data_IF_762690980543
#
_entry.id   IF_762690980543
#
_cell.length_a   1.000
_cell.length_b   1.000
_cell.length_c   1.000
_cell.angle_alpha   90.00
_cell.angle_beta   90.00
_cell.angle_gamma   90.00
#
_symmetry.space_group_name_H-M   'P 1'
#
loop_
_entity.id
_entity.type
_entity.pdbx_description
1 polymer ?
#
# COMPACT_ATOMS: atom_id res chain seq x y z
N UNK A 1 -46.43 13.28 32.87
CA UNK A 1 -45.58 14.10 31.95
C UNK A 1 -45.22 13.15 31.00
N UNK A 2 -45.74 12.65 30.07
CA UNK A 2 -45.64 11.92 29.12
C UNK A 2 -43.77 11.90 28.60
N UNK A 3 -42.87 10.62 28.78
CA UNK A 3 -41.83 10.12 28.39
C UNK A 3 -42.20 10.20 26.80
N UNK A 4 -41.26 10.82 25.65
CA UNK A 4 -41.85 10.68 24.59
C UNK A 4 -40.88 10.24 23.52
N UNK A 5 -39.93 9.32 24.89
CA UNK A 5 -38.58 8.91 24.54
C UNK A 5 -39.17 7.24 23.24
N UNK A 6 -40.19 6.77 23.17
CA UNK A 6 -40.66 5.60 22.84
C UNK A 6 -41.60 6.42 20.87
N UNK A 7 -41.10 7.37 20.96
CA UNK A 7 -41.58 8.13 19.60
C UNK A 7 -41.17 7.54 18.57
N UNK A 8 -41.79 7.42 17.60
CA UNK A 8 -40.73 7.35 15.93
C UNK A 8 -40.15 8.62 15.76
N UNK A 9 -40.66 9.40 15.91
CA UNK A 9 -40.06 10.86 15.54
C UNK A 9 -38.63 11.45 16.59
N UNK A 10 -38.80 10.53 17.99
CA UNK A 10 -37.48 11.15 18.79
C UNK A 10 -36.36 10.05 18.21
N UNK A 11 -36.90 8.48 17.42
CA UNK A 11 -35.73 7.55 17.49
C UNK A 11 -35.44 8.08 16.04
N UNK A 12 -35.80 8.81 14.92
CA UNK A 12 -35.15 9.74 13.88
C UNK A 12 -34.68 9.99 14.04
N UNK A 13 -34.88 11.75 15.05
CA UNK A 13 -34.11 12.70 14.84
C UNK A 13 -32.61 12.14 16.01
N UNK A 14 -32.76 11.60 17.14
CA UNK A 14 -31.87 10.81 17.71
C UNK A 14 -30.69 9.89 16.93
N UNK A 15 -31.14 9.24 15.28
CA UNK A 15 -30.11 8.44 15.03
C UNK A 15 -29.40 9.48 13.38
N UNK A 16 -30.64 10.68 13.60
CA UNK A 16 -29.83 11.33 12.21
C UNK A 16 -28.57 12.08 13.27
N UNK A 17 -28.68 12.98 14.34
CA UNK A 17 -27.85 13.38 15.03
C UNK A 17 -26.38 12.57 15.23
N UNK A 18 -26.64 11.29 16.05
CA UNK A 18 -25.80 9.99 16.39
C UNK A 18 -24.87 9.77 14.93
N UNK A 19 -25.65 9.52 13.64
CA UNK A 19 -24.91 9.76 12.21
C UNK A 19 -23.71 11.09 11.90
N UNK A 20 -24.41 12.04 12.41
CA UNK A 20 -23.67 13.13 12.08
C UNK A 20 -22.36 12.94 13.10
N UNK A 21 -22.53 13.22 14.13
CA UNK A 21 -21.36 12.93 15.11
C UNK A 21 -20.57 12.12 15.06
N UNK A 22 -20.70 10.37 15.05
CA UNK A 22 -20.00 9.86 14.24
C UNK A 22 -19.27 9.91 13.08
N UNK A 23 -19.80 9.83 12.36
CA UNK A 23 -18.77 10.38 11.28
C UNK A 23 -18.50 11.50 10.85
N UNK A 24 -19.08 12.52 11.29
CA UNK A 24 -18.20 13.73 11.78
C UNK A 24 -16.58 13.54 12.58
N UNK A 25 -16.54 12.71 13.19
CA UNK A 25 -15.63 12.41 14.02
C UNK A 25 -14.60 10.92 13.71
N UNK A 26 -15.45 10.65 12.87
CA UNK A 26 -14.50 9.50 11.76
C UNK A 26 -13.64 10.09 10.64
N UNK A 27 -14.58 11.00 9.71
CA UNK A 27 -14.10 11.83 8.88
C UNK A 27 -12.65 12.83 9.40
N UNK A 28 -12.97 13.67 10.60
CA UNK A 28 -11.77 13.92 11.20
C UNK A 28 -10.93 13.18 11.34
N UNK A 29 -10.64 12.19 12.27
CA UNK A 29 -9.76 11.08 12.39
C UNK A 29 -8.96 10.37 11.24
N UNK A 30 -9.65 10.40 9.92
CA UNK A 30 -9.18 9.96 8.59
C UNK A 30 -8.40 11.18 8.21
N UNK A 31 -8.78 12.10 8.21
CA UNK A 31 -8.66 13.50 7.42
C UNK A 31 -6.87 13.58 7.85
N UNK A 32 -7.17 13.94 9.79
CA UNK A 32 -5.91 13.94 9.91
C UNK A 32 -5.21 13.00 9.96
N UNK A 33 -4.89 11.96 9.63
CA UNK A 33 -4.26 10.93 9.69
C UNK A 33 -3.40 10.59 8.45
N UNK A 34 -4.35 11.00 7.24
CA UNK A 34 -4.21 10.13 5.89
C UNK A 34 -2.62 10.98 5.97
N UNK A 35 -1.67 11.87 6.08
CA UNK A 35 -0.85 11.80 5.48
C UNK A 35 0.41 10.89 5.87
N UNK A 36 0.06 10.75 7.45
CA UNK A 36 1.10 9.96 8.36
C UNK A 36 1.03 8.51 7.30
N UNK A 37 -0.18 8.24 7.26
CA UNK A 37 -0.91 6.61 6.80
C UNK A 37 -0.84 6.77 5.62
N UNK A 38 -0.33 7.53 4.80
CA UNK A 38 0.05 7.62 3.26
C UNK A 38 2.04 7.60 3.42
N UNK A 39 2.58 8.43 4.40
CA UNK A 39 4.29 8.51 4.10
C UNK A 39 4.45 6.53 5.21
N UNK A 40 3.85 6.03 5.97
CA UNK A 40 3.82 4.74 6.56
C UNK A 40 3.54 3.83 5.20
N UNK A 41 2.61 3.64 4.44
CA UNK A 41 2.31 2.95 3.58
C UNK A 41 3.81 3.24 2.40
N UNK A 42 4.17 4.54 2.17
CA UNK A 42 5.74 4.47 1.07
C UNK A 42 6.62 3.74 2.01
N UNK A 43 6.77 4.01 3.40
CA UNK A 43 7.84 2.99 4.17
C UNK A 43 7.97 1.91 3.97
N UNK A 44 6.72 1.20 4.01
CA UNK A 44 6.18 -0.44 4.11
C UNK A 44 6.54 -1.10 2.34
N UNK A 45 6.33 -0.60 1.43
CA UNK A 45 6.57 -0.28 0.51
C UNK A 45 8.26 -0.77 -0.01
N UNK A 46 9.10 0.31 0.61
CA UNK A 46 10.38 0.16 0.55
C UNK A 46 10.94 -0.93 0.79
N UNK A 47 10.31 -1.15 2.17
CA UNK A 47 10.94 -2.25 3.39
C UNK A 47 10.75 -3.73 3.00
N UNK A 48 9.14 -3.70 1.96
CA UNK A 48 8.53 -4.58 1.29
C UNK A 48 9.69 -5.16 0.57
N UNK A 49 10.17 -4.22 -0.80
CA UNK A 49 10.88 -4.58 -1.76
C UNK A 49 12.39 -5.09 -1.55
N UNK A 50 13.00 -4.19 -0.51
CA UNK A 50 14.40 -4.41 0.12
C UNK A 50 14.22 -5.79 0.64
N UNK A 51 13.00 -6.68 1.51
CA UNK A 51 12.95 -7.67 2.05
C UNK A 51 13.19 -8.88 1.07
N UNK A 52 12.51 -8.77 0.46
CA UNK A 52 12.37 -9.59 -1.51
C UNK A 52 13.93 -9.43 -2.14
N UNK A 53 14.53 -8.60 -1.97
CA UNK A 53 15.95 -8.53 -2.28
C UNK A 53 16.53 -9.50 -0.84
N UNK A 54 16.29 -9.78 0.03
CA UNK A 54 16.98 -10.27 1.19
C UNK A 54 17.72 -9.02 1.90
N UNK A 55 17.60 -7.84 1.65
CA UNK A 55 18.00 -6.48 2.30
C UNK A 55 17.04 -6.94 3.87
N UNK A 56 17.37 -7.56 4.92
CA UNK A 56 16.26 -7.31 6.06
C UNK A 56 17.17 -7.74 7.41
N UNK A 57 16.66 -7.64 8.56
CA UNK A 57 17.22 -7.53 9.75
C UNK A 57 17.08 -9.33 10.18
N UNK A 58 16.71 -10.13 9.54
CA UNK A 58 16.69 -11.26 10.18
C UNK A 58 16.92 -12.21 10.95
N UNK A 59 16.66 -12.45 12.20
CA UNK A 59 16.98 -13.48 12.91
C UNK A 59 16.95 -15.29 12.92
N UNK A 60 17.39 -15.63 13.68
CA UNK A 60 17.17 -17.05 13.43
C UNK A 60 15.83 -18.13 13.32
N UNK A 61 15.21 -16.96 13.81
CA UNK A 61 13.61 -17.61 13.78
C UNK A 61 12.57 -16.52 13.65
N UNK A 62 12.61 -15.66 12.91
CA UNK A 62 11.75 -14.09 12.58
C UNK A 62 11.58 -13.36 11.07
N UNK A 63 10.15 -13.08 10.68
CA UNK A 63 10.86 -12.40 9.58
C UNK A 63 10.66 -10.73 10.25
N UNK A 64 12.14 -9.99 9.89
CA UNK A 64 12.18 -8.80 10.61
C UNK A 64 12.83 -8.08 9.42
N UNK A 65 11.51 -6.75 9.51
CA UNK A 65 11.92 -5.74 8.41
C UNK A 65 12.94 -4.53 8.74
N UNK A 66 13.82 -4.33 7.54
CA UNK A 66 14.87 -2.75 8.00
C UNK A 66 13.41 -2.31 8.19
N UNK A 67 14.64 -1.21 9.28
CA UNK A 67 13.78 0.24 10.13
C UNK A 67 13.13 0.55 9.35
N UNK A 68 11.62 1.55 9.44
CA UNK A 68 11.47 2.41 8.29
C UNK A 68 11.93 3.88 8.39
N UNK A 69 12.90 4.06 9.30
CA UNK A 69 14.18 5.25 9.40
C UNK A 69 15.15 4.81 8.27
N UNK A 70 15.95 3.64 8.10
CA UNK A 70 16.92 3.06 7.37
C UNK A 70 16.05 2.50 6.02
N UNK A 71 15.17 2.24 6.02
CA UNK A 71 14.40 1.76 4.85
C UNK A 71 14.71 2.81 3.41
N UNK A 72 14.75 3.93 3.75
CA UNK A 72 14.44 5.14 2.49
C UNK A 72 16.15 5.36 1.79
N UNK A 73 17.45 4.96 2.95
CA UNK A 73 18.58 5.31 2.31
C UNK A 73 19.12 3.68 2.02
N UNK A 74 18.50 2.98 2.28
CA UNK A 74 18.84 1.46 1.81
C UNK A 74 18.56 1.19 0.83
N UNK A 75 17.24 1.65 -0.10
CA UNK A 75 16.27 1.47 -1.07
C UNK A 75 17.05 2.26 -1.95
N UNK A 76 17.76 3.55 -1.89
CA UNK A 76 18.36 4.28 -2.40
C UNK A 76 19.88 3.54 -3.00
N UNK A 77 20.14 2.71 -2.23
CA UNK A 77 21.85 1.98 -2.30
C UNK A 77 21.13 0.93 -3.06
N UNK A 78 20.23 0.08 -2.74
CA UNK A 78 20.39 -1.11 -3.16
C UNK A 78 19.35 -1.22 -4.38
N UNK A 79 18.29 -0.46 -4.82
CA UNK A 79 17.68 -0.20 -6.01
C UNK A 79 18.63 0.92 -7.20
N UNK A 80 18.92 0.16 -7.92
CA UNK A 80 19.54 1.19 -8.71
C UNK A 80 19.10 1.49 -9.97
N UNK A 81 17.57 1.37 -10.53
CA UNK A 81 16.71 0.82 -11.10
C UNK A 81 15.21 0.82 -10.55
N UNK A 82 14.37 1.53 -11.29
CA UNK A 82 13.15 1.58 -11.20
C UNK A 82 12.09 1.48 -12.48
N UNK A 83 11.68 0.41 -13.54
CA UNK A 83 11.38 0.51 -14.63
C UNK A 83 9.36 -0.09 -14.45
N UNK A 84 8.55 0.90 -15.62
CA UNK A 84 7.36 0.65 -15.41
C UNK A 84 7.37 -0.12 -17.01
N UNK A 85 6.50 -1.39 -16.80
CA UNK A 85 6.31 -2.06 -18.26
C UNK A 85 4.76 -1.96 -18.88
N UNK A 86 4.48 -1.56 -20.01
CA UNK A 86 4.03 -1.64 -20.32
C UNK A 86 3.62 -2.20 -21.35
N UNK A 87 2.22 -2.94 -21.86
CA UNK A 87 3.00 -4.25 -23.17
C UNK A 87 4.05 -4.14 -23.73
N UNK A 88 4.97 -4.83 -23.49
CA UNK A 88 6.51 -5.12 -23.74
C UNK A 88 7.53 -4.03 -23.71
N UNK A 89 6.93 -2.65 -23.47
CA UNK A 89 7.73 -1.16 -23.37
C UNK A 89 8.50 -1.25 -22.21
N UNK A 90 9.33 -0.69 -21.83
CA UNK A 90 9.97 -0.20 -20.18
C UNK A 90 10.54 1.49 -20.54
N UNK A 91 9.10 1.85 -19.35
CA UNK A 91 10.22 3.32 -19.46
C UNK A 91 10.45 3.38 -17.66
N UNK A 92 11.76 3.89 -17.73
CA UNK A 92 12.25 4.53 -16.03
C UNK A 92 11.55 5.56 -15.41
N UNK A 93 11.05 5.10 -14.39
CA UNK A 93 10.65 6.40 -12.82
C UNK A 93 11.15 5.80 -11.81
N UNK A 94 11.59 6.75 -11.07
CA UNK A 94 11.98 6.88 -10.06
C UNK A 94 11.27 6.50 -8.80
N UNK A 95 9.84 6.48 -9.12
CA UNK A 95 8.17 6.57 -8.09
C UNK A 95 7.66 5.66 -8.86
N UNK A 96 8.14 4.81 -9.49
CA UNK A 96 7.49 2.84 -10.10
C UNK A 96 6.97 2.51 -8.77
N UNK A 97 7.61 2.39 -7.74
CA UNK A 97 7.39 1.82 -6.05
C UNK A 97 5.78 2.47 -5.47
N UNK A 98 5.67 4.06 -5.87
CA UNK A 98 4.00 4.64 -5.77
C UNK A 98 3.49 3.84 -6.63
N UNK A 99 3.22 3.30 -7.60
CA UNK A 99 2.47 2.74 -7.82
C UNK A 99 1.33 1.78 -7.61
N UNK A 100 -0.04 1.90 -7.55
CA UNK A 100 -1.19 1.23 -7.01
C UNK A 100 -1.41 0.31 -7.86
N UNK A 101 -1.11 -0.82 -7.96
CA UNK A 101 -1.36 -2.09 -8.59
C UNK A 101 -2.99 -2.65 -9.00
N UNK A 102 -3.39 -2.45 -7.57
CA UNK A 102 -5.03 -2.70 -7.17
C UNK A 102 -5.59 -1.74 -8.47
N UNK A 103 -5.50 0.01 -7.95
CA UNK A 103 -5.96 0.47 -9.14
C UNK A 103 -5.66 0.51 -10.30
N UNK A 104 -4.24 0.46 -11.21
CA UNK A 104 -3.69 0.13 -12.19
C UNK A 104 -4.67 -1.00 -12.79
N UNK A 105 -4.97 -2.50 -12.25
CA UNK A 105 -5.62 -3.32 -12.53
C UNK A 105 -6.99 -3.14 -12.88
N UNK A 106 -7.53 -2.55 -12.12
CA UNK A 106 -9.10 -1.81 -12.20
C UNK A 106 -9.30 -1.32 -13.19
N UNK A 107 -8.39 0.20 -13.43
CA UNK A 107 -8.36 1.12 -14.81
C UNK A 107 -7.92 0.22 -16.11
N UNK A 108 -7.75 -1.02 -15.94
CA UNK A 108 -6.56 -1.40 -17.10
C UNK A 108 -8.06 -2.21 -17.81
N UNK A 109 -9.27 -2.74 -16.82
CA UNK A 109 -10.88 -3.12 -17.01
C UNK A 109 -10.10 -4.52 -17.68
N UNK A 110 -9.21 -5.14 -16.72
CA UNK A 110 -9.14 -6.92 -17.73
C UNK A 110 -8.28 -6.98 -18.96
N UNK A 111 -8.14 -6.04 -19.56
CA UNK A 111 -7.10 -6.23 -20.80
C UNK A 111 -5.53 -6.05 -20.18
N UNK A 112 -4.78 -6.85 -20.01
CA UNK A 112 -3.53 -6.98 -19.94
C UNK A 112 -2.73 -6.17 -20.12
N UNK A 113 -2.65 -5.76 -21.82
CA UNK A 113 -1.92 -4.80 -22.38
C UNK A 113 -2.22 -3.19 -21.66
N UNK A 114 -3.12 -2.56 -20.93
CA UNK A 114 -3.48 -1.51 -20.55
C UNK A 114 -2.23 -1.02 -18.85
N UNK A 115 -1.91 -2.79 -18.55
CA UNK A 115 -1.30 -2.71 -16.92
C UNK A 115 0.05 -1.52 -17.40
N UNK A 116 0.20 -1.16 -16.24
CA UNK A 116 1.13 -0.51 -15.90
C UNK A 116 2.18 -1.40 -14.59
N UNK A 117 2.94 -2.34 -15.13
CA UNK A 117 3.51 -3.27 -13.85
C UNK A 117 4.99 -2.47 -13.87
N UNK A 118 5.58 -2.46 -12.08
CA UNK A 118 7.13 -1.64 -12.22
C UNK A 118 7.59 -2.94 -11.98
N UNK A 119 8.48 -2.83 -12.01
CA UNK A 119 9.90 -3.82 -11.65
C UNK A 119 10.75 -2.61 -11.14
N UNK A 120 11.52 -3.69 -9.92
CA UNK A 120 12.87 -2.86 -9.26
C UNK A 120 13.82 -3.98 -9.60
N UNK A 121 15.35 -2.85 -10.04
CA UNK A 121 16.43 -3.83 -10.46
C UNK A 121 17.36 -2.92 -9.40
N UNK A 122 17.78 -4.40 -8.77
CA UNK A 122 19.02 -3.45 -7.50
C UNK A 122 19.94 -4.82 -7.71
N UNK A 123 21.17 -4.35 -6.75
CA UNK A 123 22.69 -4.99 -6.80
C UNK A 123 22.50 -5.59 -5.27
N UNK A 124 22.71 -6.35 -5.42
CA UNK A 124 23.30 -7.34 -4.00
C UNK A 124 24.52 -8.22 -4.72
N UNK A 125 25.34 -8.49 -3.25
CA UNK A 125 26.35 -9.60 -3.55
C UNK A 125 27.26 -9.90 -4.49
N UNK A 126 27.42 -8.35 -5.76
CA UNK A 126 27.47 -8.76 -6.82
C UNK A 126 26.88 -9.12 -7.87
N UNK A 127 25.57 -9.82 -7.73
CA UNK A 127 23.97 -10.27 -8.34
C UNK A 127 23.35 -9.28 -8.67
N UNK A 128 22.63 -9.44 -9.68
CA UNK A 128 21.54 -8.38 -10.08
C UNK A 128 20.29 -8.97 -9.85
N UNK A 129 19.27 -8.64 -9.23
CA UNK A 129 18.44 -9.04 -8.27
C UNK A 129 17.22 -8.42 -9.19
N UNK A 130 15.69 -8.72 -9.96
CA UNK A 130 14.55 -8.10 -10.58
C UNK A 130 13.61 -8.39 -9.46
N UNK A 131 13.41 -7.44 -8.58
CA UNK A 131 12.03 -7.87 -7.63
C UNK A 131 10.60 -7.50 -8.92
N UNK A 132 9.79 -7.91 -8.59
CA UNK A 132 8.22 -7.68 -9.17
C UNK A 132 7.26 -7.65 -8.20
N UNK A 133 6.34 -6.59 -8.29
CA UNK A 133 5.01 -7.19 -7.11
C UNK A 133 4.27 -8.26 -7.75
N UNK A 134 3.40 -8.98 -6.74
CA UNK A 134 2.35 -10.22 -7.05
C UNK A 134 1.55 -9.37 -6.40
N UNK A 135 0.23 -9.56 -7.26
CA UNK A 135 -1.47 -9.05 -6.94
C UNK A 135 -2.00 -10.03 -7.14
N UNK A 136 -3.03 -10.74 -5.51
CA UNK A 136 -4.12 -11.34 -6.16
C UNK A 136 -5.26 -11.42 -5.37
N UNK A 137 -6.31 -12.41 -5.38
CA UNK A 137 -7.17 -12.56 -4.66
C UNK A 137 -7.00 -13.31 -3.72
N UNK A 138 -6.93 -12.78 -1.90
CA UNK A 138 -7.24 -14.14 -0.90
C UNK A 138 -8.35 -14.21 -0.96
N UNK A 139 -9.34 -14.99 0.47
CA UNK A 139 -10.11 -15.81 0.61
C UNK A 139 -11.14 -14.22 1.36
N UNK A 140 -10.62 -12.96 2.05
CA UNK A 140 -11.03 -12.11 2.33
C UNK A 140 -11.12 -11.13 1.85
N UNK A 141 -9.50 -10.66 1.15
CA UNK A 141 -9.34 -9.33 0.95
C UNK A 141 -7.65 -10.16 -0.44
N UNK A 142 -7.70 -9.14 -1.03
CA UNK A 142 -6.47 -8.55 -1.70
C UNK A 142 -5.33 -9.32 -0.82
N UNK A 143 -4.63 -10.36 -1.76
CA UNK A 143 -3.16 -10.35 -1.28
C UNK A 143 -1.91 -9.87 -1.91
N UNK A 144 -0.99 -9.05 -1.58
CA UNK A 144 -0.01 -8.50 -2.23
C UNK A 144 1.09 -9.13 -1.77
N UNK A 145 2.34 -8.92 -2.62
CA UNK A 145 3.87 -9.09 -2.03
C UNK A 145 4.67 -8.79 -2.97
N UNK A 146 5.93 -9.11 -2.64
CA UNK A 146 7.12 -8.72 -4.04
C UNK A 146 7.93 -10.22 -3.92
N UNK A 147 8.53 -9.96 -5.15
CA UNK A 147 9.73 -11.58 -5.22
C UNK A 147 10.79 -11.02 -6.05
N UNK A 148 11.86 -11.52 -5.76
CA UNK A 148 13.01 -11.60 -6.21
C UNK A 148 13.94 -12.37 -7.76
#
# INVERSE_FOLDING_TARGET
>A
MSNRTESNVYTVVFAIIMVLVVGALLAYASSALSPKIDENKRLEKQQNILYAMGVNNNGDSGVEFVSTKEAPELFSKYITKQLIINNGQTSEDDKAYLLDIKKDKAEAGGDASKRHLPVFIGEKDGKTLYVVPIYGKGLWDAIWGYVS
#
